data_IF_207836026509
#
_entry.id   IF_207836026509
#
_cell.length_a   1.000
_cell.length_b   1.000
_cell.length_c   1.000
_cell.angle_alpha   90.00
_cell.angle_beta   90.00
_cell.angle_gamma   90.00
#
_symmetry.space_group_name_H-M   'P 1'
#
loop_
_entity.id
_entity.type
_entity.pdbx_description
1 polymer ?
#
# COMPACT_ATOMS: atom_id res chain seq x y z
N UNK A 1 -5.69 -20.52 -35.44
CA UNK A 1 -6.21 -20.18 -34.54
C UNK A 1 -6.94 -18.69 -34.61
N UNK A 2 -7.87 -18.79 -35.72
CA UNK A 2 -8.57 -17.16 -36.13
C UNK A 2 -9.02 -16.21 -34.97
N UNK A 3 -7.81 -15.07 -35.51
CA UNK A 3 -8.07 -13.86 -34.64
C UNK A 3 -9.85 -13.78 -34.22
N UNK A 4 -10.40 -13.49 -33.57
CA UNK A 4 -11.84 -12.81 -32.80
C UNK A 4 -11.70 -11.61 -33.35
N UNK A 5 -12.86 -11.49 -34.21
CA UNK A 5 -13.36 -10.24 -34.43
C UNK A 5 -13.55 -9.40 -33.28
N UNK A 6 -13.69 -7.65 -33.32
CA UNK A 6 -14.04 -6.72 -32.89
C UNK A 6 -14.89 -6.69 -32.52
N UNK A 7 -15.82 -6.98 -31.16
CA UNK A 7 -16.93 -6.62 -30.71
C UNK A 7 -17.48 -5.29 -31.02
N UNK A 8 -17.09 -4.39 -31.40
CA UNK A 8 -17.30 -2.81 -32.14
C UNK A 8 -17.37 -2.20 -33.13
N UNK A 9 -16.93 -3.38 -34.11
CA UNK A 9 -17.54 -2.86 -35.42
C UNK A 9 -18.53 -2.66 -36.20
N UNK A 10 -19.76 -2.38 -35.39
CA UNK A 10 -20.71 -1.12 -36.03
C UNK A 10 -19.69 0.42 -35.86
N UNK A 11 -19.31 0.49 -37.41
CA UNK A 11 -18.87 1.58 -37.86
C UNK A 11 -19.62 2.99 -38.06
N UNK A 12 -20.44 3.00 -37.08
CA UNK A 12 -20.83 4.30 -36.24
C UNK A 12 -19.71 4.92 -36.02
N UNK A 13 -19.40 6.62 -36.85
CA UNK A 13 -18.40 7.51 -36.38
C UNK A 13 -18.83 7.78 -35.11
N UNK A 14 -17.39 7.55 -34.41
CA UNK A 14 -17.40 8.44 -33.18
C UNK A 14 -17.28 9.64 -32.99
N UNK A 15 -18.58 10.93 -32.10
CA UNK A 15 -18.62 11.74 -32.71
C UNK A 15 -18.11 13.03 -31.56
N UNK A 16 -17.13 13.56 -32.11
CA UNK A 16 -16.77 14.46 -30.92
C UNK A 16 -17.41 15.12 -30.64
N UNK A 17 -18.21 15.55 -29.11
CA UNK A 17 -18.58 16.84 -28.65
C UNK A 17 -17.43 17.63 -28.38
N UNK A 18 -17.47 18.87 -29.45
CA UNK A 18 -16.58 20.21 -28.78
C UNK A 18 -17.02 21.03 -27.88
N UNK A 19 -16.53 20.46 -26.66
CA UNK A 19 -16.68 21.41 -25.07
C UNK A 19 -16.23 22.87 -25.80
N UNK A 20 -17.05 24.06 -26.13
CA UNK A 20 -16.45 24.90 -26.21
C UNK A 20 -16.27 26.03 -24.60
N UNK A 21 -14.89 26.46 -24.63
CA UNK A 21 -14.43 26.98 -23.30
C UNK A 21 -15.63 28.15 -22.86
N UNK A 22 -16.49 27.55 -21.55
CA UNK A 22 -17.49 28.50 -20.76
C UNK A 22 -15.92 28.52 -19.83
N UNK A 23 -16.36 30.18 -19.73
CA UNK A 23 -16.03 31.06 -19.02
C UNK A 23 -16.39 30.10 -17.23
N UNK A 24 -15.03 29.56 -16.91
CA UNK A 24 -15.47 29.08 -15.47
C UNK A 24 -16.18 29.66 -14.41
N UNK A 25 -17.03 29.76 -14.51
CA UNK A 25 -18.09 30.10 -13.42
C UNK A 25 -17.24 29.91 -12.09
N UNK A 26 -16.70 30.28 -10.86
CA UNK A 26 -15.90 29.57 -10.05
C UNK A 26 -14.92 29.53 -9.94
N UNK A 27 -13.78 30.27 -10.77
CA UNK A 27 -12.88 30.65 -10.33
C UNK A 27 -12.04 31.06 -9.33
N UNK A 28 -12.64 32.10 -8.44
CA UNK A 28 -12.91 32.37 -7.28
C UNK A 28 -13.02 31.46 -6.10
N UNK A 29 -14.05 30.32 -5.91
CA UNK A 29 -14.69 29.52 -5.72
C UNK A 29 -13.43 28.63 -5.53
N UNK A 30 -12.79 28.32 -6.59
CA UNK A 30 -11.57 26.88 -6.83
C UNK A 30 -10.34 27.71 -6.49
N UNK A 31 -10.25 29.09 -6.77
CA UNK A 31 -8.89 29.53 -5.75
C UNK A 31 -9.56 29.58 -4.47
N UNK A 32 -10.38 29.70 -3.32
CA UNK A 32 -10.59 29.94 -2.14
C UNK A 32 -10.72 28.59 -1.63
N UNK A 33 -11.22 27.54 -2.74
CA UNK A 33 -10.62 25.66 -1.56
C UNK A 33 -9.35 25.50 -1.89
N UNK A 34 -8.80 25.76 -2.85
CA UNK A 34 -7.38 25.87 -3.03
C UNK A 34 -6.31 26.45 -2.11
N UNK A 35 -6.86 27.06 -0.90
CA UNK A 35 -6.20 28.41 -0.78
C UNK A 35 -6.30 27.79 1.12
N UNK A 36 -7.72 27.69 1.26
CA UNK A 36 -8.26 27.01 2.61
C UNK A 36 -7.35 25.38 2.42
N UNK A 37 -7.40 24.82 1.66
CA UNK A 37 -6.90 23.30 1.68
C UNK A 37 -5.23 23.68 2.22
N UNK A 38 -4.85 24.01 1.09
CA UNK A 38 -3.44 24.38 1.86
C UNK A 38 -2.92 25.17 2.61
N UNK A 39 -4.24 26.23 3.58
CA UNK A 39 -3.61 26.31 4.90
C UNK A 39 -3.84 25.16 5.93
N UNK A 40 -4.87 24.20 5.75
CA UNK A 40 -4.89 23.20 6.59
C UNK A 40 -3.52 22.16 6.45
N UNK A 41 -3.26 21.70 5.40
CA UNK A 41 -2.22 20.77 5.19
C UNK A 41 -0.88 21.50 6.15
N UNK A 42 -0.64 22.73 5.82
CA UNK A 42 0.46 23.45 6.36
C UNK A 42 0.20 23.28 8.13
N UNK A 43 -0.82 23.54 8.49
CA UNK A 43 -1.72 23.62 9.87
C UNK A 43 -1.23 22.07 10.34
N UNK A 44 -1.58 21.15 9.64
CA UNK A 44 -1.92 20.05 10.16
C UNK A 44 -0.38 19.60 10.13
N UNK A 45 0.59 19.78 9.08
CA UNK A 45 2.37 19.44 9.43
C UNK A 45 2.71 20.14 10.36
N UNK A 46 2.59 21.01 10.98
CA UNK A 46 3.37 22.22 12.04
C UNK A 46 2.75 21.47 13.04
N UNK A 47 1.56 21.07 13.18
CA UNK A 47 1.13 20.68 14.68
C UNK A 47 1.22 18.78 14.94
N UNK A 48 2.06 18.33 14.24
CA UNK A 48 2.56 16.82 14.40
C UNK A 48 3.71 17.48 15.11
N UNK A 49 3.93 16.65 16.23
CA UNK A 49 5.28 17.13 17.16
C UNK A 49 5.86 15.63 16.64
N UNK A 50 7.66 15.84 16.24
CA UNK A 50 8.58 14.75 15.23
C UNK A 50 8.49 13.59 16.53
N UNK A 51 7.77 12.84 17.17
CA UNK A 51 8.18 12.04 17.74
C UNK A 51 9.29 11.18 17.74
N UNK A 52 10.15 11.49 18.30
CA UNK A 52 11.26 11.02 19.04
C UNK A 52 11.14 9.97 19.99
N UNK A 53 10.29 8.86 19.65
CA UNK A 53 9.82 7.70 20.29
C UNK A 53 9.96 6.18 19.77
N UNK A 54 9.61 5.14 19.89
CA UNK A 54 9.15 3.93 19.18
C UNK A 54 8.12 3.76 20.00
N UNK A 55 6.91 3.91 19.05
CA UNK A 55 5.81 3.66 19.47
C UNK A 55 4.35 2.85 18.33
N UNK A 56 4.28 1.62 18.83
CA UNK A 56 3.44 0.73 18.59
C UNK A 56 2.38 1.05 17.49
N UNK A 57 1.93 0.88 16.50
CA UNK A 57 0.65 1.25 16.08
C UNK A 57 -0.61 1.65 16.29
N UNK A 58 -1.79 1.98 15.55
CA UNK A 58 -1.89 1.90 14.09
C UNK A 58 -2.41 2.24 13.11
N UNK A 59 -2.63 1.34 11.99
CA UNK A 59 -3.32 1.53 10.91
C UNK A 59 -2.93 3.25 10.07
N UNK A 60 -1.72 3.14 9.22
CA UNK A 60 -1.70 4.38 8.34
C UNK A 60 -2.00 3.47 7.25
N UNK A 61 -2.70 3.37 6.15
CA UNK A 61 -3.12 3.39 4.83
C UNK A 61 -1.11 2.61 4.00
N UNK A 62 -0.67 1.77 4.14
CA UNK A 62 0.11 1.29 3.31
C UNK A 62 0.83 2.69 2.38
N UNK A 63 1.83 2.30 2.81
CA UNK A 63 3.02 3.32 1.78
C UNK A 63 3.61 2.27 0.88
N UNK A 64 3.09 1.81 -0.06
CA UNK A 64 3.33 0.99 -1.37
C UNK A 64 4.60 1.43 -1.55
N UNK A 65 5.46 0.92 -2.10
CA UNK A 65 6.84 1.13 -2.94
C UNK A 65 7.70 1.97 -2.41
N UNK A 66 8.48 1.80 -1.36
CA UNK A 66 9.68 3.08 -2.02
C UNK A 66 10.11 2.84 -2.63
N UNK A 67 9.91 3.82 -3.49
CA UNK A 67 10.02 4.51 -5.02
C UNK A 67 11.41 4.96 -4.22
N UNK A 68 12.77 4.84 -5.31
CA UNK A 68 13.70 5.36 -4.92
C UNK A 68 14.06 6.59 -5.28
N UNK A 69 12.96 7.52 -4.45
CA UNK A 69 12.80 8.65 -4.79
C UNK A 69 12.63 9.65 -3.19
N UNK A 70 13.70 10.10 -2.72
CA UNK A 70 13.70 10.74 -1.12
C UNK A 70 12.59 11.44 -1.03
N UNK A 71 11.68 11.04 0.08
CA UNK A 71 10.44 11.56 0.07
C UNK A 71 10.62 13.54 0.36
N UNK A 72 10.14 14.36 -0.67
CA UNK A 72 9.98 15.82 -0.01
C UNK A 72 9.28 16.14 0.92
N UNK A 73 9.96 17.11 1.21
CA UNK A 73 9.63 17.42 2.71
C UNK A 73 9.18 19.11 2.36
N UNK A 74 7.75 19.76 2.75
CA UNK A 74 7.57 21.17 2.25
C UNK A 74 8.39 22.09 3.45
N UNK A 75 9.86 22.98 3.19
CA UNK A 75 9.78 23.84 3.88
C UNK A 75 9.16 25.22 4.11
N UNK A 76 9.61 25.71 5.23
CA UNK A 76 8.98 27.01 5.57
C UNK A 76 8.19 28.02 5.14
N UNK A 77 9.08 28.26 3.64
CA UNK A 77 8.34 28.60 2.77
C UNK A 77 7.79 28.82 1.72
N UNK A 78 7.32 27.61 1.83
CA UNK A 78 6.63 26.23 0.78
C UNK A 78 7.53 25.83 -0.15
N UNK A 79 9.53 25.81 -0.39
CA UNK A 79 9.73 24.89 -1.40
C UNK A 79 9.88 23.86 -0.57
N UNK A 80 9.74 22.68 -1.61
CA UNK A 80 10.13 21.44 -2.02
C UNK A 80 11.87 21.11 -1.24
N UNK A 81 11.95 20.38 -0.39
CA UNK A 81 13.35 19.94 0.19
C UNK A 81 13.43 18.93 0.09
N UNK A 82 14.76 18.25 -0.45
CA UNK A 82 14.41 16.85 -0.39
C UNK A 82 14.89 16.74 1.43
N UNK A 83 14.40 15.62 1.57
CA UNK A 83 14.93 14.98 3.35
C UNK A 83 15.60 14.46 3.16
N UNK A 84 16.88 14.66 3.93
CA UNK A 84 17.88 14.30 4.23
C UNK A 84 18.21 12.75 3.82
N UNK A 85 19.12 12.53 3.10
CA UNK A 85 19.56 11.15 3.13
C UNK A 85 20.38 10.25 4.35
N UNK A 86 19.57 10.04 5.23
CA UNK A 86 19.65 8.83 6.34
C UNK A 86 21.22 8.05 5.39
N UNK A 87 21.82 8.57 5.36
CA UNK A 87 23.15 7.63 4.73
C UNK A 87 23.83 6.40 5.16
N UNK A 88 22.81 5.66 5.99
CA UNK A 88 23.25 4.55 6.94
C UNK A 88 23.23 3.50 6.21
N UNK A 89 24.80 3.33 5.64
CA UNK A 89 25.12 1.96 5.03
C UNK A 89 24.94 0.69 6.69
N UNK A 90 24.04 0.79 6.82
CA UNK A 90 23.78 -0.18 8.19
C UNK A 90 22.89 -1.58 7.84
N UNK A 91 22.95 -2.44 8.11
CA UNK A 91 22.31 -3.46 8.53
C UNK A 91 20.67 -3.70 7.76
N UNK A 92 20.45 -3.34 6.77
CA UNK A 92 19.30 -3.58 6.44
C UNK A 92 18.20 -4.12 7.43
N UNK A 93 18.05 -4.05 8.35
CA UNK A 93 16.53 -4.62 9.14
C UNK A 93 15.60 -5.85 8.12
N UNK A 94 15.78 -6.92 8.35
CA UNK A 94 15.01 -7.49 7.69
C UNK A 94 13.27 -7.64 7.71
N UNK A 95 13.26 -7.46 6.36
CA UNK A 95 11.60 -6.83 6.38
C UNK A 95 10.43 -8.03 6.41
N UNK A 96 9.02 -7.74 5.90
CA UNK A 96 8.48 -8.95 5.53
C UNK A 96 8.38 -9.11 4.61
N UNK A 97 8.51 -10.44 3.66
CA UNK A 97 7.70 -10.80 2.28
C UNK A 97 6.94 -9.78 1.82
N UNK A 98 5.70 -10.30 2.48
CA UNK A 98 4.11 -10.01 2.08
C UNK A 98 4.04 -8.72 2.35
N UNK A 99 4.32 -7.81 3.26
CA UNK A 99 3.86 -6.59 3.61
C UNK A 99 4.97 -5.15 3.51
N UNK A 100 6.03 -5.78 3.94
CA UNK A 100 7.67 -5.14 3.18
C UNK A 100 8.00 -4.06 4.81
N UNK A 101 6.57 -4.41 6.17
CA UNK A 101 6.88 -4.01 7.28
C UNK A 101 8.23 -4.37 7.16
N UNK A 102 8.89 -3.59 8.36
CA UNK A 102 10.42 -4.12 9.43
C UNK A 102 9.38 -5.35 10.61
N UNK A 103 10.20 -6.09 10.59
CA UNK A 103 10.32 -7.31 11.74
C UNK A 103 10.99 -7.06 12.69
N UNK A 104 9.99 -6.92 13.74
CA UNK A 104 10.87 -6.84 14.96
C UNK A 104 10.88 -8.90 15.42
N UNK A 105 10.01 -9.46 14.93
CA UNK A 105 9.89 -10.63 15.15
C UNK A 105 9.08 -11.70 13.96
N UNK A 106 9.39 -12.58 13.70
CA UNK A 106 9.20 -13.56 12.38
C UNK A 106 9.30 -14.62 12.28
N UNK A 107 9.10 -15.37 11.32
CA UNK A 107 9.19 -16.84 11.25
C UNK A 107 9.78 -17.58 9.85
N UNK A 108 10.16 -18.10 9.47
CA UNK A 108 10.28 -18.17 8.01
C UNK A 108 9.01 -19.07 7.57
N UNK A 109 8.64 -19.22 5.94
CA UNK A 109 7.41 -20.15 5.97
C UNK A 109 7.97 -21.66 5.36
N UNK A 110 7.13 -22.13 6.07
CA UNK A 110 7.66 -23.78 5.81
C UNK A 110 7.78 -24.53 4.65
N UNK A 111 7.29 -23.37 3.36
CA UNK A 111 7.12 -23.94 2.28
C UNK A 111 8.01 -23.18 1.32
N UNK A 112 7.40 -21.65 1.17
CA UNK A 112 8.67 -20.97 0.12
C UNK A 112 9.37 -20.20 1.46
N UNK A 113 10.02 -20.46 2.25
CA UNK A 113 11.44 -20.22 3.26
C UNK A 113 10.71 -18.64 3.32
N UNK A 114 10.25 -17.50 2.99
CA UNK A 114 10.72 -16.35 2.74
C UNK A 114 10.13 -15.97 4.34
N UNK A 115 10.77 -15.16 4.89
CA UNK A 115 10.51 -14.28 6.31
C UNK A 115 9.33 -13.69 6.17
N UNK A 116 8.03 -14.06 7.32
CA UNK A 116 7.01 -13.29 7.49
C UNK A 116 6.96 -12.57 8.99
N UNK A 117 5.89 -11.36 9.21
CA UNK A 117 5.71 -11.34 10.32
C UNK A 117 4.75 -12.08 11.08
N UNK A 118 4.49 -11.65 12.58
CA UNK A 118 3.35 -12.24 13.10
C UNK A 118 2.16 -12.42 12.76
N UNK A 119 1.91 -11.05 11.48
CA UNK A 119 0.00 -10.62 10.87
C UNK A 119 0.02 -11.75 9.45
N UNK A 120 0.91 -11.66 8.90
CA UNK A 120 1.61 -12.53 7.80
C UNK A 120 1.91 -14.05 7.83
N UNK A 121 1.55 -14.92 8.78
CA UNK A 121 1.93 -16.10 9.06
C UNK A 121 0.83 -16.63 9.40
N UNK A 122 0.54 -17.60 9.32
CA UNK A 122 -0.85 -18.95 9.17
C UNK A 122 0.15 -19.85 10.04
N UNK A 123 -1.01 -21.12 11.17
CA UNK A 123 -0.08 -21.87 11.47
C UNK A 123 -1.54 -23.21 10.65
N UNK A 124 -0.41 -24.41 10.27
CA UNK A 124 -1.71 -24.81 9.57
C UNK A 124 -1.92 -25.98 10.53
N UNK A 125 -3.44 -26.34 10.69
CA UNK A 125 -4.33 -27.19 11.56
C UNK A 125 -4.10 -28.73 11.01
N UNK A 126 -3.02 -29.28 10.02
CA UNK A 126 -2.75 -30.70 9.93
C UNK A 126 -1.41 -30.76 10.35
N UNK A 127 -0.68 -30.34 9.14
CA UNK A 127 1.30 -30.32 9.84
C UNK A 127 1.62 -29.25 10.99
N UNK A 128 1.15 -28.48 11.56
CA UNK A 128 1.38 -27.43 12.81
C UNK A 128 2.25 -26.83 12.21
N UNK A 129 2.95 -26.72 11.34
CA UNK A 129 4.01 -25.66 10.90
C UNK A 129 3.66 -24.39 10.61
N UNK A 130 4.33 -23.22 10.20
CA UNK A 130 4.25 -22.16 10.18
C UNK A 130 4.39 -21.97 8.59
N UNK A 131 3.64 -21.09 7.61
CA UNK A 131 3.30 -20.94 6.80
C UNK A 131 3.25 -19.29 6.39
N UNK A 132 3.13 -18.97 5.07
CA UNK A 132 2.86 -17.22 4.80
C UNK A 132 1.16 -17.27 4.28
N UNK A 133 0.50 -16.12 4.70
CA UNK A 133 -0.91 -15.91 4.25
C UNK A 133 -0.90 -16.82 2.76
N UNK A 134 -0.10 -16.45 1.83
CA UNK A 134 -0.04 -17.12 0.73
C UNK A 134 -0.19 -18.85 -0.04
N UNK A 135 0.87 -18.79 1.17
CA UNK A 135 1.22 -20.56 1.40
C UNK A 135 0.00 -21.47 2.31
N UNK A 136 -1.49 -20.43 2.25
CA UNK A 136 -2.28 -21.23 3.31
C UNK A 136 -3.75 -20.60 3.07
N UNK A 137 -4.59 -21.59 2.78
CA UNK A 137 -5.88 -21.96 2.76
C UNK A 137 -6.76 -21.78 4.35
N UNK A 138 -8.28 -20.68 4.18
CA UNK A 138 -9.16 -21.21 5.25
C UNK A 138 -9.76 -22.32 5.25
N UNK A 139 -10.10 -23.39 5.38
CA UNK A 139 -10.91 -24.18 5.62
C UNK A 139 -11.96 -24.17 6.48
N UNK A 140 -13.29 -23.61 5.73
CA UNK A 140 -14.67 -23.58 6.27
C UNK A 140 -15.55 -24.93 6.92
N UNK A 141 -14.78 -26.43 6.67
CA UNK A 141 -15.89 -27.49 6.53
C UNK A 141 -16.15 -27.82 7.65
N UNK A 142 -15.12 -27.26 8.74
CA UNK A 142 -15.88 -27.57 10.52
C UNK A 142 -16.65 -26.05 11.08
N UNK A 143 -16.82 -26.90 12.19
CA UNK A 143 -17.68 -25.12 12.96
C UNK A 143 -17.00 -24.03 13.48
N UNK A 144 -15.12 -24.06 13.28
CA UNK A 144 -14.55 -22.96 13.14
C UNK A 144 -13.50 -22.65 12.25
N UNK A 145 -13.46 -21.79 12.06
CA UNK A 145 -12.00 -21.41 10.65
C UNK A 145 -11.07 -22.53 11.15
N UNK A 146 -10.26 -22.94 10.29
CA UNK A 146 -8.52 -23.00 10.18
C UNK A 146 -8.20 -23.05 8.69
N UNK A 147 -6.70 -22.93 9.23
CA UNK A 147 -5.94 -22.23 8.06
C UNK A 147 -5.18 -24.13 8.07
N UNK A 148 -5.00 -24.17 6.28
CA UNK A 148 -4.59 -25.31 5.85
C UNK A 148 -3.40 -24.93 4.76
N UNK A 149 -2.29 -25.89 4.82
CA UNK A 149 -1.01 -24.75 3.93
C UNK A 149 -1.28 -25.95 2.63
N UNK A 150 -0.80 -25.05 1.18
CA UNK A 150 -1.47 -25.68 0.24
C UNK A 150 -0.86 -27.27 -0.33
N UNK A 151 0.09 -27.95 0.47
CA UNK A 151 0.58 -28.95 0.67
C UNK A 151 0.07 -30.20 1.20
N UNK A 152 -0.98 -29.49 2.37
CA UNK A 152 -1.47 -30.40 3.31
C UNK A 152 -3.44 -30.85 2.30
N UNK A 153 -3.42 -31.99 2.79
CA UNK A 153 -4.83 -32.31 2.02
C UNK A 153 -6.18 -31.37 2.60
N UNK A 154 -6.56 -30.70 2.25
CA UNK A 154 -8.51 -30.19 2.41
C UNK A 154 -8.85 -31.32 2.50
N UNK A 155 -9.53 -31.49 4.04
CA UNK A 155 -10.55 -32.88 4.63
C UNK A 155 -11.50 -32.20 3.96
#
# INVERSE_FOLDING_TARGET
MSKRGCPWSDGAPQRKTCVREGAVVGEVEKKAVYERTRALLFSGARSLPVSSGPSCHPTTPSQRGAAKGAQMRLGLRGELLRSPQKTGNGPSSPVCALCECPLLSGSTCGRCEKLVCVQCQRQCSVCLRTHCFTCCLPNYDGRYERMICIDCPAQ
#
